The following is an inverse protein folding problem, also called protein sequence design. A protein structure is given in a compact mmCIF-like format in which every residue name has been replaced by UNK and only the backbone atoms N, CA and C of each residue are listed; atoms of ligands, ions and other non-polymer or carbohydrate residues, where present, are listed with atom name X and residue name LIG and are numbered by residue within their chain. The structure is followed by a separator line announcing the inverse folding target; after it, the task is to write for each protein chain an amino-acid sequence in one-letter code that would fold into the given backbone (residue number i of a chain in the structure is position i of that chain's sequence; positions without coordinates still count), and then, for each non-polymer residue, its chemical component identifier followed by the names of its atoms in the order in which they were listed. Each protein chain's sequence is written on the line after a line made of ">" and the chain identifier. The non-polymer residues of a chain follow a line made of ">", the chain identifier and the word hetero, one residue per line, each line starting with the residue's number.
data_IF_021535856507
#
_entry.id   IF_021535856507
#
_cell.length_a   1.000
_cell.length_b   1.000
_cell.length_c   1.000
_cell.angle_alpha   90.00
_cell.angle_beta   90.00
_cell.angle_gamma   90.00
#
_symmetry.space_group_name_H-M   'P 1'
#
loop_
_entity.id
_entity.type
_entity.pdbx_description
1 polymer ?
#
# COMPACT_ATOMS: atom_id res chain seq x y z
N UNK A 1 4.71 10.60 5.74
CA UNK A 1 3.81 10.02 4.68
C UNK A 1 3.17 11.10 4.20
N UNK A 2 1.94 10.59 3.20
CA UNK A 2 1.36 11.77 2.38
C UNK A 2 -0.06 12.32 3.76
N UNK A 3 -0.34 10.71 4.33
CA UNK A 3 -1.96 10.80 5.13
C UNK A 3 -0.77 11.70 6.59
N UNK A 4 0.18 10.85 7.07
CA UNK A 4 0.93 11.54 8.44
C UNK A 4 1.19 13.02 9.06
N UNK A 5 1.10 13.66 7.16
CA UNK A 5 1.48 15.02 7.36
C UNK A 5 0.32 16.01 6.87
N UNK A 6 -1.17 15.35 6.84
CA UNK A 6 -2.26 16.42 6.75
C UNK A 6 -2.59 16.44 8.57
N UNK A 7 -2.07 15.91 9.21
CA UNK A 7 -2.31 16.14 10.96
C UNK A 7 -0.64 16.07 11.51
N UNK A 8 -0.45 17.02 12.10
CA UNK A 8 -0.69 18.90 12.01
C UNK A 8 0.04 19.15 10.04
N UNK A 9 -0.77 19.90 9.64
CA UNK A 9 -0.75 20.06 7.90
C UNK A 9 0.64 21.10 8.18
N UNK A 10 1.46 20.11 7.08
CA UNK A 10 2.75 21.14 6.45
C UNK A 10 2.29 22.46 6.17
N UNK A 11 3.33 23.68 6.19
CA UNK A 11 2.68 24.54 5.97
C UNK A 11 2.96 24.63 4.34
N UNK A 12 2.37 24.91 3.18
CA UNK A 12 2.20 24.68 1.83
C UNK A 12 2.19 23.55 0.86
N UNK A 13 2.25 22.47 1.46
CA UNK A 13 2.27 20.98 1.49
C UNK A 13 1.18 20.68 1.31
N UNK A 14 0.07 20.72 1.70
CA UNK A 14 -1.35 20.34 2.12
C UNK A 14 -2.48 19.90 0.83
N UNK A 15 -2.54 21.09 -0.34
CA UNK A 15 -3.59 20.84 -1.15
C UNK A 15 -2.63 20.06 -2.26
N UNK A 16 -1.86 19.50 -2.42
CA UNK A 16 -1.28 18.26 -3.41
C UNK A 16 -1.83 16.87 -2.39
N UNK A 17 -1.55 16.73 -1.17
CA UNK A 17 -2.05 15.82 -0.63
C UNK A 17 -3.20 15.18 -0.51
N UNK A 18 -4.06 16.35 0.02
CA UNK A 18 -5.36 16.44 -0.39
C UNK A 18 -6.38 16.06 -1.67
N UNK A 19 -5.52 16.80 -2.99
CA UNK A 19 -6.03 15.93 -3.92
C UNK A 19 -5.32 14.76 -4.29
N UNK A 20 -4.35 14.21 -3.91
CA UNK A 20 -3.83 13.02 -4.04
C UNK A 20 -4.64 11.94 -3.21
N UNK A 21 -5.29 12.41 -2.18
CA UNK A 21 -6.06 11.40 -1.18
C UNK A 21 -7.00 11.35 -1.88
N UNK A 22 -7.98 12.26 -1.75
CA UNK A 22 -9.16 12.76 -2.22
C UNK A 22 -9.62 11.83 -4.39
N UNK A 23 -8.46 11.97 -4.73
CA UNK A 23 -8.34 11.28 -6.04
C UNK A 23 -7.94 9.45 -6.00
N UNK A 24 -7.58 9.30 -4.71
CA UNK A 24 -7.88 7.97 -4.56
C UNK A 24 -9.02 7.48 -4.30
N UNK A 25 -9.83 8.12 -3.48
CA UNK A 25 -11.32 7.96 -2.98
C UNK A 25 -12.09 7.70 -3.95
N UNK A 26 -11.73 9.23 -5.02
CA UNK A 26 -13.07 9.31 -6.23
C UNK A 26 -12.65 8.48 -7.35
N UNK A 27 -11.49 7.84 -7.55
CA UNK A 27 -11.22 6.93 -8.69
C UNK A 27 -11.44 5.95 -8.58
N UNK A 28 -11.71 5.47 -6.99
CA UNK A 28 -12.50 3.85 -6.73
C UNK A 28 -13.80 4.28 -6.51
N UNK A 29 -14.33 4.97 -6.49
CA UNK A 29 -15.88 5.56 -6.44
C UNK A 29 -16.39 5.61 -7.83
N UNK A 30 -15.88 6.00 -8.97
CA UNK A 30 -16.23 6.21 -10.31
C UNK A 30 -15.68 4.73 -11.05
N UNK A 31 -14.61 4.33 -10.53
CA UNK A 31 -15.13 2.66 -10.81
C UNK A 31 -15.65 1.80 -10.36
N UNK A 32 -16.71 1.82 -9.67
CA UNK A 32 -17.56 1.26 -9.30
C UNK A 32 -18.63 2.05 -9.50
N UNK A 33 -18.91 3.10 -10.21
CA UNK A 33 -19.93 3.85 -11.12
C UNK A 33 -20.03 2.65 -12.27
N UNK A 34 -18.53 2.59 -13.33
CA UNK A 34 -18.47 2.35 -14.23
C UNK A 34 -18.92 1.04 -14.65
N UNK A 35 -19.47 0.02 -13.82
CA UNK A 35 -20.14 -1.31 -13.70
C UNK A 35 -19.07 -2.19 -14.19
N UNK A 36 -18.40 -2.08 -13.49
CA UNK A 36 -17.01 -3.49 -13.84
C UNK A 36 -17.07 -4.06 -12.43
N UNK A 37 -18.26 -4.36 -11.82
CA UNK A 37 -17.78 -4.59 -10.53
C UNK A 37 -17.05 -6.42 -10.25
N UNK A 38 -15.76 -6.01 -10.52
CA UNK A 38 -15.04 -7.50 -9.64
C UNK A 38 -15.09 -7.42 -8.12
N UNK A 39 -15.86 -8.25 -7.97
CA UNK A 39 -16.01 -8.68 -6.41
C UNK A 39 -14.55 -9.12 -5.96
N UNK A 40 -13.61 -8.35 -5.03
CA UNK A 40 -12.51 -8.40 -4.31
C UNK A 40 -13.07 -8.86 -3.27
N UNK A 41 -13.07 -10.73 -3.66
CA UNK A 41 -13.48 -11.59 -2.88
C UNK A 41 -12.38 -11.57 -1.87
N UNK A 42 -12.43 -10.45 -0.48
CA UNK A 42 -11.74 -10.51 0.85
C UNK A 42 -12.36 -11.71 1.81
N UNK A 43 -11.58 -12.58 2.25
CA UNK A 43 -12.45 -13.98 3.32
C UNK A 43 -11.69 -13.26 4.41
N UNK A 44 -10.86 -12.80 4.84
CA UNK A 44 -10.01 -12.64 6.49
C UNK A 44 -10.64 -11.68 7.49
N UNK A 45 -11.61 -10.75 6.76
CA UNK A 45 -12.34 -10.64 8.02
C UNK A 45 -11.67 -8.68 8.37
N UNK A 46 -12.63 -7.88 8.98
CA UNK A 46 -11.97 -6.76 9.40
C UNK A 46 -10.04 -6.97 10.02
N UNK A 47 -10.08 -7.54 11.20
CA UNK A 47 -9.17 -7.47 12.23
C UNK A 47 -7.99 -8.05 10.83
N UNK A 48 -8.00 -8.64 10.13
CA UNK A 48 -6.84 -8.98 9.54
C UNK A 48 -6.35 -7.77 8.32
N UNK A 49 -7.68 -7.02 7.77
CA UNK A 49 -7.17 -5.43 7.10
C UNK A 49 -6.37 -4.40 8.31
N UNK A 50 -7.15 -4.26 9.15
CA UNK A 50 -6.47 -3.44 10.55
C UNK A 50 -5.28 -3.65 10.63
N UNK A 51 -5.20 -4.82 11.12
CA UNK A 51 -3.38 -5.22 11.63
C UNK A 51 -2.38 -5.03 10.19
N UNK A 52 -3.06 -5.73 9.04
CA UNK A 52 -1.67 -5.92 7.99
C UNK A 52 -1.90 -4.53 7.66
N UNK A 53 -2.80 -3.59 7.77
CA UNK A 53 -2.56 -2.02 7.20
C UNK A 53 -1.93 -1.68 8.20
N UNK A 54 -1.78 -1.66 9.46
CA UNK A 54 -0.34 -0.98 10.10
C UNK A 54 0.87 -1.51 10.66
N UNK A 55 0.70 -2.84 10.02
CA UNK A 55 1.88 -3.19 9.75
C UNK A 55 2.55 -2.88 8.58
N UNK A 56 1.96 -2.91 7.44
CA UNK A 56 2.04 -2.29 6.16
C UNK A 56 2.88 -1.09 6.80
N UNK A 57 1.77 0.12 6.72
CA UNK A 57 1.96 1.70 7.37
C UNK A 57 3.53 1.72 8.12
N UNK A 58 3.72 1.04 8.98
CA UNK A 58 4.66 1.11 9.98
C UNK A 58 6.16 0.85 9.28
N UNK A 59 5.99 -0.49 8.09
CA UNK A 59 6.52 -1.10 7.32
C UNK A 59 7.37 -0.14 6.78
N UNK A 60 6.77 0.61 5.89
CA UNK A 60 7.16 1.66 4.73
C UNK A 60 7.76 2.57 5.52
N UNK A 61 7.42 3.16 6.28
CA UNK A 61 7.70 3.88 7.17
C UNK A 61 9.40 3.71 7.34
N UNK A 62 9.54 2.66 8.26
CA UNK A 62 10.93 2.54 8.46
C UNK A 62 12.10 1.93 7.29
N UNK A 63 11.10 1.16 6.12
CA UNK A 63 11.75 0.89 4.54
C UNK A 63 12.19 2.55 3.75
N UNK A 64 11.90 3.72 4.45
CA UNK A 64 11.92 4.48 3.60
C UNK A 64 11.08 5.02 2.31
N UNK A 65 9.91 3.95 2.14
CA UNK A 65 9.44 3.72 1.02
C UNK A 65 8.49 2.80 1.15
N UNK A 66 7.30 2.77 -0.18
CA UNK A 66 6.44 1.61 -0.29
C UNK A 66 6.75 0.84 -1.38
N UNK A 67 6.75 -0.32 -1.38
CA UNK A 67 6.77 -1.06 -2.76
C UNK A 67 6.66 -0.58 -4.00
N UNK A 68 6.24 0.10 -3.66
CA UNK A 68 5.27 1.10 -5.46
C UNK A 68 6.57 1.74 -5.87
N UNK A 69 6.75 2.65 -4.45
CA UNK A 69 8.29 4.11 -4.54
C UNK A 69 9.00 2.62 -5.05
N UNK A 70 9.81 2.31 -4.39
CA UNK A 70 11.02 1.68 -4.57
C UNK A 70 10.99 0.83 -5.95
N UNK A 71 10.12 0.41 -6.14
CA UNK A 71 9.76 -0.08 -7.37
C UNK A 71 9.83 0.80 -8.44
N UNK A 72 8.33 1.15 -9.28
CA UNK A 72 8.20 2.29 -9.91
C UNK A 72 9.71 3.57 -9.76
N UNK A 73 9.70 4.50 -9.41
CA UNK A 73 10.54 5.28 -9.36
C UNK A 73 12.07 4.77 -8.57
N UNK A 74 12.27 3.75 -7.62
CA UNK A 74 13.53 3.71 -7.82
C UNK A 74 14.48 3.00 -8.65
N UNK A 75 13.53 1.44 -9.42
CA UNK A 75 14.05 0.54 -10.61
C UNK A 75 14.55 1.76 -11.33
N UNK A 76 13.56 2.30 -11.82
CA UNK A 76 13.96 3.06 -13.12
C UNK A 76 14.68 4.35 -12.84
N UNK A 77 15.38 4.32 -11.76
CA UNK A 77 16.54 5.01 -11.97
C UNK A 77 17.61 3.85 -11.51
N UNK A 78 17.79 2.78 -11.70
CA UNK A 78 18.55 1.55 -11.33
C UNK A 78 19.16 1.65 -9.89
N UNK A 79 18.54 2.18 -9.11
CA UNK A 79 19.14 2.01 -8.02
C UNK A 79 19.31 0.67 -7.25
N UNK A 80 20.29 0.50 -6.42
CA UNK A 80 20.76 -1.00 -6.37
C UNK A 80 20.07 -1.40 -4.83
N UNK A 81 19.53 -0.25 -4.32
CA UNK A 81 19.32 -0.17 -2.88
C UNK A 81 17.30 -0.44 -3.25
N UNK A 82 17.05 0.23 -4.29
CA UNK A 82 15.34 0.20 -4.23
C UNK A 82 14.68 -1.84 -5.12
N UNK A 83 16.16 -2.29 -6.05
CA UNK A 83 15.88 -3.52 -6.47
C UNK A 83 15.87 -4.30 -5.06
N UNK A 84 17.10 -4.33 -3.99
CA UNK A 84 17.24 -5.08 -3.31
C UNK A 84 15.75 -5.08 -2.04
N UNK A 85 15.46 -3.82 -1.53
CA UNK A 85 14.03 -3.30 -0.84
C UNK A 85 13.05 -4.06 -1.80
N UNK A 86 12.89 -4.08 -3.06
CA UNK A 86 11.74 -4.35 -3.67
C UNK A 86 12.22 -5.95 -3.76
N UNK A 87 12.99 -6.69 -3.71
CA UNK A 87 12.90 -7.99 -3.90
C UNK A 87 12.73 -8.71 -2.53
N UNK A 88 13.16 -8.18 -1.12
CA UNK A 88 12.57 -8.34 0.02
C UNK A 88 11.48 -8.57 0.19
N UNK A 89 10.60 -7.32 -0.04
CA UNK A 89 9.20 -7.34 -0.11
C UNK A 89 8.92 -8.29 -0.78
N UNK A 90 8.66 -8.37 -2.59
CA UNK A 90 8.38 -9.50 -2.53
C UNK A 90 8.37 -11.31 -2.02
N UNK A 91 9.39 -11.18 -1.76
CA UNK A 91 9.79 -12.51 -1.36
C UNK A 91 8.91 -12.78 0.32
N UNK A 92 9.09 -11.43 1.29
CA UNK A 92 8.32 -11.95 2.28
C UNK A 92 6.75 -11.58 2.06
N UNK A 93 5.97 -10.87 1.06
CA UNK A 93 4.49 -10.75 0.18
C UNK A 93 4.43 -12.26 -0.04
N UNK A 94 5.15 -13.15 -0.97
CA UNK A 94 5.50 -14.43 -1.16
C UNK A 94 4.74 -15.16 0.27
N UNK A 95 5.94 -15.23 1.50
CA UNK A 95 5.77 -16.17 2.24
C UNK A 95 4.96 -16.21 3.07
N UNK A 96 4.22 -14.85 3.57
CA UNK A 96 2.97 -14.46 4.13
C UNK A 96 1.71 -14.96 3.42
N UNK A 97 2.00 -15.13 2.19
CA UNK A 97 0.51 -15.26 1.47
C UNK A 97 0.31 -16.77 1.67
N UNK A 98 1.41 -17.01 1.61
CA UNK A 98 1.53 -18.34 1.64
C UNK A 98 1.43 -19.25 2.65
N UNK A 99 1.86 -19.03 3.49
CA UNK A 99 1.89 -19.15 5.02
C UNK A 99 -0.04 -18.78 5.60
N UNK A 100 -0.54 -18.04 5.72
CA UNK A 100 -1.70 -17.40 5.63
C UNK A 100 -3.20 -17.70 4.65
N UNK A 101 -2.34 -18.52 3.62
CA UNK A 101 -3.51 -19.16 3.00
C UNK A 101 -3.03 -20.68 2.47
N UNK A 102 -2.25 -21.05 3.13
CA UNK A 102 -2.15 -22.46 3.41
C UNK A 102 -1.90 -23.17 4.49
N UNK A 103 -1.48 -22.60 5.42
CA UNK A 103 -0.88 -23.13 6.39
C UNK A 103 -1.67 -22.91 7.88
N UNK A 104 -2.50 -21.34 7.64
CA UNK A 104 -3.28 -20.71 8.69
C UNK A 104 -4.72 -20.90 7.98
N UNK A 105 -5.23 -20.57 6.64
CA UNK A 105 -6.90 -20.47 6.26
C UNK A 105 -7.16 -19.51 6.71
N UNK A 106 -6.54 -18.53 7.30
CA UNK A 106 -7.02 -17.30 7.08
C UNK A 106 -7.74 -16.66 5.79
N UNK A 107 -7.20 -16.68 4.82
CA UNK A 107 -7.38 -15.51 3.83
C UNK A 107 -7.60 -16.73 2.71
#
# INVERSE_FOLDING_TARGET
>A
GIVSRLFPPAKGDTDWRLFFVGGLILGTLVYQAVGTPYEIGYSGGWPILVIGGLLTGIGTRIGGGCTSGHGVCGMARMSSRSITATAIFMVFAGITVFLARHVVGVI
#
